data_IF_061190417718
#
_entry.id   IF_061190417718
#
_cell.length_a   1.000
_cell.length_b   1.000
_cell.length_c   1.000
_cell.angle_alpha   90.00
_cell.angle_beta   90.00
_cell.angle_gamma   90.00
#
_symmetry.space_group_name_H-M   'P 1'
#
loop_
_entity.id
_entity.type
_entity.pdbx_description
1 polymer ?
#
# COMPACT_ATOMS: atom_id res chain seq x y z
N UNK A 1 -12.26 49.28 -45.03
CA UNK A 1 -11.33 48.11 -45.18
C UNK A 1 -11.63 47.67 -44.05
N UNK A 2 -12.12 45.86 -43.83
CA UNK A 2 -13.03 45.58 -42.68
C UNK A 2 -11.68 44.60 -41.77
N UNK A 3 -11.19 44.46 -40.90
CA UNK A 3 -10.75 43.89 -40.16
C UNK A 3 -11.18 42.11 -39.70
N UNK A 4 -10.58 41.61 -40.22
CA UNK A 4 -11.04 39.69 -39.94
C UNK A 4 -11.33 39.64 -38.23
N UNK A 5 -12.58 38.39 -38.79
CA UNK A 5 -12.20 38.42 -37.44
C UNK A 5 -11.58 36.96 -37.02
N UNK A 6 -11.15 37.17 -35.68
CA UNK A 6 -10.06 35.83 -34.91
C UNK A 6 -10.83 35.04 -34.19
N UNK A 7 -11.07 33.85 -34.07
CA UNK A 7 -12.00 32.99 -33.65
C UNK A 7 -11.13 32.62 -31.99
N UNK A 8 -12.00 32.59 -30.95
CA UNK A 8 -11.15 32.47 -29.87
C UNK A 8 -10.30 31.08 -29.00
N UNK A 9 -9.42 30.61 -29.51
CA UNK A 9 -8.92 29.17 -29.66
C UNK A 9 -7.67 28.63 -30.05
N UNK A 10 -7.10 29.43 -30.74
CA UNK A 10 -5.94 29.29 -31.50
C UNK A 10 -4.54 29.68 -30.41
N UNK A 11 -3.82 28.69 -29.66
CA UNK A 11 -2.52 29.04 -29.09
C UNK A 11 -1.21 28.59 -30.07
N UNK A 12 -0.69 30.03 -30.09
CA UNK A 12 0.54 30.40 -30.63
C UNK A 12 1.72 29.04 -30.67
N UNK A 13 2.38 27.91 -31.72
CA UNK A 13 3.58 27.44 -31.47
C UNK A 13 4.79 28.53 -31.52
N UNK A 14 5.12 27.77 -30.12
CA UNK A 14 7.04 28.26 -29.77
C UNK A 14 7.76 27.61 -31.08
N UNK A 15 8.84 28.61 -31.50
CA UNK A 15 9.83 28.26 -32.56
C UNK A 15 10.94 28.08 -31.53
N UNK A 16 11.70 27.08 -32.05
CA UNK A 16 13.30 26.72 -31.74
C UNK A 16 14.09 27.54 -31.96
N UNK A 17 15.15 27.43 -31.47
CA UNK A 17 16.44 28.45 -31.47
C UNK A 17 17.60 27.28 -31.58
N UNK A 18 18.70 27.92 -32.54
CA UNK A 18 19.75 27.08 -32.63
C UNK A 18 20.97 27.50 -31.42
N UNK A 19 22.13 27.03 -31.51
CA UNK A 19 23.13 27.45 -30.73
C UNK A 19 24.13 27.93 -31.26
N UNK A 20 24.73 28.81 -30.95
CA UNK A 20 26.57 29.60 -31.24
C UNK A 20 27.27 29.85 -29.56
N UNK A 21 28.23 28.67 -29.97
CA UNK A 21 29.73 29.06 -29.38
C UNK A 21 30.26 29.97 -29.04
N UNK A 22 30.54 30.10 -27.81
CA UNK A 22 32.28 30.34 -27.49
C UNK A 22 32.85 30.08 -25.97
N UNK A 23 33.71 29.58 -25.46
CA UNK A 23 35.16 29.47 -24.10
C UNK A 23 34.52 30.20 -22.99
N UNK A 24 35.11 29.41 -22.09
CA UNK A 24 35.11 29.82 -20.52
C UNK A 24 35.15 28.98 -19.41
N UNK A 25 36.01 28.08 -19.05
CA UNK A 25 36.50 27.39 -17.70
C UNK A 25 35.79 27.23 -16.38
N UNK A 26 35.60 26.35 -15.97
CA UNK A 26 35.76 25.59 -14.55
C UNK A 26 34.15 26.15 -13.74
N UNK A 27 34.15 24.53 -13.16
CA UNK A 27 33.52 24.70 -11.42
C UNK A 27 32.39 23.78 -11.42
N UNK A 28 32.14 22.76 -11.16
CA UNK A 28 30.79 22.46 -9.51
C UNK A 28 29.70 22.52 -9.69
N UNK A 29 28.48 21.78 -9.21
CA UNK A 29 27.28 21.14 -9.11
C UNK A 29 26.34 20.89 -9.66
N UNK A 30 25.90 19.19 -9.66
CA UNK A 30 25.04 18.00 -10.22
C UNK A 30 23.77 17.87 -8.76
N UNK A 31 23.24 17.21 -8.68
CA UNK A 31 21.85 16.99 -9.85
C UNK A 31 20.64 17.01 -9.52
N UNK A 32 19.81 16.15 -9.94
CA UNK A 32 19.75 14.98 -10.72
C UNK A 32 18.55 15.01 -12.41
N UNK A 33 18.48 14.34 -13.24
CA UNK A 33 17.78 14.26 -14.02
C UNK A 33 16.66 13.19 -14.00
N UNK A 34 15.56 12.72 -14.40
CA UNK A 34 14.31 12.57 -14.46
C UNK A 34 14.41 11.14 -15.34
N UNK A 35 14.21 9.93 -14.76
CA UNK A 35 13.86 8.80 -15.78
C UNK A 35 12.87 8.54 -16.21
N UNK A 36 12.56 8.24 -17.72
CA UNK A 36 11.78 7.90 -18.45
C UNK A 36 12.40 6.78 -19.70
N UNK A 37 11.32 5.46 -19.13
CA UNK A 37 11.60 4.62 -19.79
C UNK A 37 11.62 3.84 -21.48
N UNK A 38 12.66 3.08 -21.95
CA UNK A 38 12.25 2.49 -23.45
C UNK A 38 13.12 1.58 -23.23
N UNK A 39 13.03 0.13 -23.30
CA UNK A 39 13.60 -1.17 -23.74
C UNK A 39 14.07 -0.97 -25.05
N UNK A 40 15.41 -2.00 -25.03
CA UNK A 40 15.55 -3.00 -25.52
C UNK A 40 16.90 -4.02 -25.39
N UNK A 41 17.06 -4.91 -25.52
CA UNK A 41 17.83 -6.19 -25.23
C UNK A 41 19.47 -5.98 -25.30
N UNK A 42 20.00 -6.60 -24.66
CA UNK A 42 21.41 -8.13 -24.91
C UNK A 42 21.85 -8.25 -23.91
N UNK A 43 22.02 -9.69 -23.56
CA UNK A 43 22.98 -9.82 -22.84
C UNK A 43 23.29 -9.98 -21.42
N UNK A 44 23.32 -11.23 -20.76
CA UNK A 44 23.41 -12.18 -19.98
C UNK A 44 24.43 -11.67 -18.57
N UNK A 45 23.72 -11.94 -17.82
CA UNK A 45 24.68 -11.64 -16.23
C UNK A 45 23.92 -10.44 -15.30
N UNK A 46 22.69 -10.78 -15.24
CA UNK A 46 21.95 -10.10 -14.16
C UNK A 46 20.87 -10.47 -13.15
N UNK A 47 20.51 -11.96 -13.50
CA UNK A 47 19.01 -12.53 -13.38
C UNK A 47 19.12 -12.72 -11.57
N UNK A 48 19.89 -13.29 -10.68
CA UNK A 48 19.88 -13.36 -9.39
C UNK A 48 19.36 -11.98 -8.65
N UNK A 49 19.41 -10.76 -8.81
CA UNK A 49 19.38 -9.30 -8.05
C UNK A 49 17.53 -9.23 -8.33
N UNK A 50 17.56 -8.74 -9.83
CA UNK A 50 16.67 -8.57 -10.76
C UNK A 50 15.53 -9.76 -10.08
N UNK A 51 15.23 -11.08 -10.05
CA UNK A 51 14.44 -11.98 -9.25
C UNK A 51 13.89 -11.71 -7.95
N UNK A 52 14.73 -11.85 -7.27
CA UNK A 52 14.60 -11.57 -5.67
C UNK A 52 14.23 -9.92 -5.96
N UNK A 53 14.47 -8.92 -6.28
CA UNK A 53 13.93 -7.52 -6.09
C UNK A 53 12.37 -7.60 -6.81
N UNK A 54 12.24 -8.07 -7.69
CA UNK A 54 11.15 -8.73 -8.52
C UNK A 54 9.72 -9.25 -7.74
N UNK A 55 10.78 -10.56 -6.86
CA UNK A 55 9.54 -11.13 -5.69
C UNK A 55 9.53 -10.07 -4.55
N UNK A 56 10.44 -9.37 -3.96
CA UNK A 56 10.14 -8.50 -2.95
C UNK A 56 9.50 -7.77 -2.96
N UNK A 57 8.96 -7.02 -4.02
CA UNK A 57 7.92 -5.96 -4.68
C UNK A 57 6.59 -6.47 -4.99
N UNK A 58 6.64 -7.78 -5.40
CA UNK A 58 5.17 -8.73 -5.66
C UNK A 58 4.53 -9.14 -3.99
N UNK A 59 5.11 -9.20 -3.35
CA UNK A 59 4.64 -9.30 -2.34
C UNK A 59 4.48 -8.28 -0.90
N UNK A 60 5.11 -7.02 -1.78
CA UNK A 60 4.61 -5.51 -1.02
C UNK A 60 3.03 -5.42 -1.56
N UNK A 61 2.65 -6.10 -2.64
CA UNK A 61 1.49 -5.72 -3.04
C UNK A 61 0.15 -7.01 -2.53
N UNK A 62 0.65 -7.54 -1.72
CA UNK A 62 -0.04 -8.81 -1.01
C UNK A 62 -1.62 -8.68 -0.13
N UNK A 63 -2.36 -8.78 -0.27
CA UNK A 63 -3.39 -8.31 1.04
C UNK A 63 -3.71 -9.15 1.97
N UNK A 64 -4.32 -9.30 3.46
CA UNK A 64 -4.45 -9.65 4.48
C UNK A 64 -5.36 -9.37 5.34
N UNK A 65 -6.06 -10.29 6.05
CA UNK A 65 -7.02 -9.62 7.21
C UNK A 65 -6.40 -9.05 8.57
N UNK A 66 -6.88 -8.04 8.80
CA UNK A 66 -6.38 -7.22 10.52
C UNK A 66 -7.01 -8.39 10.84
N UNK A 67 -6.28 -8.77 12.29
CA UNK A 67 -6.46 -9.78 13.18
C UNK A 67 -6.60 -9.00 14.52
N UNK A 68 -6.05 -7.92 14.22
CA UNK A 68 -5.94 -6.82 15.76
C UNK A 68 -5.82 -5.31 15.32
N UNK A 69 -6.38 -4.27 16.23
CA UNK A 69 -6.38 -2.94 15.87
C UNK A 69 -5.12 -2.63 15.25
N UNK A 70 -3.66 -3.33 16.18
CA UNK A 70 -2.74 -2.79 15.98
C UNK A 70 -2.23 -3.59 14.21
N UNK A 71 -2.78 -4.38 14.02
CA UNK A 71 -2.51 -4.20 12.33
C UNK A 71 -2.88 -3.46 11.68
N UNK A 72 -4.29 -2.71 11.63
CA UNK A 72 -4.61 -1.57 11.09
C UNK A 72 -3.83 -0.41 10.43
N UNK A 73 -3.32 -0.02 9.76
CA UNK A 73 -2.44 0.83 9.32
C UNK A 73 -1.94 1.41 8.03
N UNK A 74 -1.84 2.40 7.31
CA UNK A 74 -1.51 2.43 5.70
C UNK A 74 -2.90 2.20 5.30
N UNK A 75 -2.89 1.54 4.07
CA UNK A 75 -3.44 1.13 3.36
C UNK A 75 -4.40 -0.20 3.31
N UNK A 76 -5.89 0.17 3.01
CA UNK A 76 -7.02 -0.96 3.77
C UNK A 76 -8.27 -0.94 2.95
N UNK A 77 -8.74 -1.57 2.89
CA UNK A 77 -10.31 -1.89 2.09
C UNK A 77 -11.17 -2.65 3.13
N UNK A 78 -12.28 -1.62 3.00
CA UNK A 78 -13.48 -2.22 3.94
C UNK A 78 -14.31 -3.09 2.99
N UNK A 79 -14.14 -4.39 3.56
CA UNK A 79 -15.47 -5.15 2.80
C UNK A 79 -16.56 -5.28 3.82
N UNK A 80 -17.62 -4.95 2.93
CA UNK A 80 -18.94 -4.96 3.56
C UNK A 80 -19.70 -6.09 3.68
N UNK A 81 -20.58 -6.59 5.03
CA UNK A 81 -21.32 -7.41 5.05
C UNK A 81 -22.49 -7.87 3.81
N UNK A 82 -22.23 -8.11 3.13
CA UNK A 82 -22.62 -8.49 1.62
C UNK A 82 -23.29 -9.74 0.91
N UNK A 83 -23.26 -10.49 1.76
CA UNK A 83 -23.09 -11.82 1.43
C UNK A 83 -24.42 -13.08 1.12
N UNK A 84 -25.43 -12.00 1.32
CA UNK A 84 -26.53 -12.47 0.69
C UNK A 84 -26.75 -12.64 -0.61
N UNK A 85 -26.67 -13.63 -0.82
CA UNK A 85 -27.05 -14.50 -2.05
C UNK A 85 -28.32 -13.48 -3.16
N UNK A 86 -28.39 -13.15 -3.96
CA UNK A 86 -27.13 -12.95 -5.49
C UNK A 86 -26.16 -12.29 -5.53
N UNK A 87 -25.59 -11.44 -4.26
CA UNK A 87 -25.02 -10.22 -4.18
C UNK A 87 -23.27 -11.12 -3.95
N UNK A 88 -22.61 -10.51 -4.76
CA UNK A 88 -21.38 -10.56 -4.49
C UNK A 88 -20.84 -9.75 -3.42
N UNK A 89 -19.50 -10.33 -2.43
CA UNK A 89 -18.81 -9.13 -1.96
C UNK A 89 -18.90 -7.69 -2.42
N UNK A 90 -19.07 -6.93 -1.33
CA UNK A 90 -18.88 -5.20 -2.05
C UNK A 90 -17.89 -4.52 -0.84
N UNK A 91 -17.71 -3.27 -1.04
CA UNK A 91 -16.56 -2.63 -0.34
C UNK A 91 -17.11 -1.34 -0.23
N UNK A 92 -16.58 -0.69 0.33
CA UNK A 92 -16.98 0.49 0.71
C UNK A 92 -15.73 1.39 0.13
N UNK A 93 -16.88 2.03 -0.75
CA UNK A 93 -15.63 3.17 -1.94
C UNK A 93 -16.14 4.40 -1.89
N UNK A 94 -15.42 4.76 -2.27
CA UNK A 94 -15.30 6.83 -2.51
C UNK A 94 -15.34 7.39 -3.73
N UNK A 95 -16.02 8.60 -4.46
CA UNK A 95 -15.75 9.04 -5.57
C UNK A 95 -15.11 10.50 -5.42
N UNK A 96 -15.19 10.60 -6.82
CA UNK A 96 -13.77 11.64 -6.72
C UNK A 96 -14.79 13.24 -6.04
N UNK A 97 -16.15 13.20 -6.16
CA UNK A 97 -16.71 14.58 -5.25
C UNK A 97 -16.67 13.93 -3.87
N UNK A 98 -16.71 12.11 -3.46
CA UNK A 98 -16.99 12.37 -1.27
C UNK A 98 -17.89 11.58 -1.81
N UNK A 99 -18.99 11.29 -2.79
CA UNK A 99 -19.84 10.07 -2.70
C UNK A 99 -19.44 8.75 -2.04
N UNK A 100 -19.71 8.48 -0.90
CA UNK A 100 -19.80 6.92 -0.68
C UNK A 100 -20.79 6.10 -1.15
N UNK A 101 -20.13 5.17 -1.28
CA UNK A 101 -21.52 3.74 -1.84
C UNK A 101 -20.61 2.33 -1.84
N UNK A 102 -21.67 1.54 -1.89
CA UNK A 102 -20.91 -0.41 -1.92
C UNK A 102 -20.74 -0.30 -3.22
N UNK A 103 -18.99 -0.84 -3.67
CA UNK A 103 -18.97 -1.61 -4.99
C UNK A 103 -19.14 -3.04 -4.90
N UNK A 104 -18.99 -3.14 -5.90
CA UNK A 104 -18.79 -4.62 -5.93
C UNK A 104 -17.38 -5.29 -6.26
N UNK A 105 -16.69 -6.13 -5.63
CA UNK A 105 -15.93 -6.99 -5.65
C UNK A 105 -15.03 -7.71 -6.15
N UNK A 106 -14.55 -7.27 -7.88
CA UNK A 106 -14.13 -8.73 -8.87
C UNK A 106 -12.89 -9.48 -8.59
N UNK A 107 -12.10 -8.79 -8.12
CA UNK A 107 -10.61 -9.77 -7.06
C UNK A 107 -11.34 -10.24 -5.51
N UNK A 108 -11.54 -11.69 -6.42
CA UNK A 108 -12.04 -12.66 -5.13
C UNK A 108 -11.77 -13.78 -5.31
N UNK A 109 -11.23 -14.70 -4.30
CA UNK A 109 -10.77 -16.29 -4.60
C UNK A 109 -11.99 -17.18 -4.16
N UNK A 110 -12.95 -17.71 -5.31
CA UNK A 110 -14.12 -18.26 -5.11
C UNK A 110 -15.17 -17.89 -4.53
N UNK A 111 -15.25 -16.12 -4.42
CA UNK A 111 -16.00 -15.16 -3.82
C UNK A 111 -16.20 -15.15 -2.30
N UNK A 112 -15.25 -15.80 -1.65
CA UNK A 112 -14.59 -15.83 -0.38
C UNK A 112 -14.39 -14.44 0.27
N UNK A 113 -15.13 -13.50 1.34
CA UNK A 113 -14.97 -12.04 0.95
C UNK A 113 -13.09 -11.96 1.96
N UNK A 114 -12.65 -13.25 2.40
CA UNK A 114 -11.22 -13.17 3.27
C UNK A 114 -9.99 -13.41 2.19
N UNK A 115 -10.33 -13.10 1.27
CA UNK A 115 -9.49 -13.27 0.19
C UNK A 115 -9.97 -12.26 -0.57
N UNK A 116 -10.76 -10.78 -0.45
CA UNK A 116 -10.57 -10.19 -0.98
C UNK A 116 -9.25 -9.13 -1.33
N UNK A 117 -9.48 -8.94 -2.48
CA UNK A 117 -8.10 -7.24 -2.88
C UNK A 117 -8.99 -6.25 -3.52
N UNK A 118 -8.24 -4.95 -3.71
CA UNK A 118 -9.03 -4.09 -4.30
C UNK A 118 -8.46 -4.52 -5.45
N UNK A 119 -9.26 -4.06 -6.67
CA UNK A 119 -9.55 -3.80 -8.05
C UNK A 119 -9.48 -2.37 -9.25
N UNK A 120 -10.04 -1.51 -7.73
CA UNK A 120 -10.42 -0.03 -8.16
C UNK A 120 -9.79 0.46 -7.11
N UNK A 121 -8.96 1.98 -7.29
CA UNK A 121 -8.18 2.88 -6.38
C UNK A 121 -9.70 3.14 -5.32
N UNK A 122 -10.87 3.74 -6.30
CA UNK A 122 -11.89 4.07 -4.68
C UNK A 122 -12.31 3.12 -4.01
N UNK A 123 -11.94 1.74 -3.81
CA UNK A 123 -12.09 0.97 -2.40
C UNK A 123 -11.03 1.40 -1.68
N UNK A 124 -9.98 1.59 -1.57
CA UNK A 124 -8.72 1.91 -1.07
C UNK A 124 -8.95 3.25 -0.13
N UNK A 125 -8.34 3.01 1.08
CA UNK A 125 -8.32 4.01 2.42
C UNK A 125 -7.22 3.99 2.50
N UNK A 126 -6.72 5.09 3.33
CA UNK A 126 -5.92 5.47 4.29
C UNK A 126 -6.08 5.28 5.58
N UNK A 127 -5.76 4.00 6.01
CA UNK A 127 -5.73 4.07 7.76
C UNK A 127 -4.69 4.80 8.53
N UNK A 128 -5.32 5.78 9.66
CA UNK A 128 -4.17 6.38 10.61
C UNK A 128 -5.28 6.41 11.67
N UNK A 129 -3.93 5.58 12.54
CA UNK A 129 -4.64 5.94 14.14
C UNK A 129 -4.49 7.27 14.78
N UNK A 130 -5.70 7.46 15.47
CA UNK A 130 -5.14 8.97 16.22
C UNK A 130 -4.92 8.79 17.38
N UNK A 131 -3.46 9.74 17.61
CA UNK A 131 -2.66 9.54 18.86
C UNK A 131 -3.28 10.03 19.90
N UNK A 132 -3.28 9.28 21.10
CA UNK A 132 -3.59 8.86 22.58
C UNK A 132 -5.01 8.16 22.97
N UNK A 133 -5.36 7.66 21.56
CA UNK A 133 -6.69 6.93 21.90
C UNK A 133 -6.38 5.08 21.71
N UNK A 134 -7.03 4.40 22.32
CA UNK A 134 -6.70 2.93 21.54
C UNK A 134 -8.08 2.78 21.03
N UNK A 135 -7.86 2.74 19.59
CA UNK A 135 -9.62 1.87 18.70
C UNK A 135 -9.97 3.02 17.47
N UNK A 136 -9.36 4.26 17.87
CA UNK A 136 -9.86 5.61 17.11
C UNK A 136 -8.78 5.37 16.10
N UNK A 137 -9.44 5.56 14.71
CA UNK A 137 -9.12 6.03 13.15
C UNK A 137 -9.65 7.04 12.67
N UNK A 138 -8.46 7.37 11.22
CA UNK A 138 -9.27 8.33 10.26
C UNK A 138 -8.96 7.52 9.10
N UNK A 139 -9.85 7.56 8.04
CA UNK A 139 -9.66 6.65 6.73
C UNK A 139 -9.84 7.76 5.37
N UNK A 140 -8.50 8.26 4.89
CA UNK A 140 -8.29 9.39 4.16
C UNK A 140 -8.72 8.57 2.33
N UNK A 141 -9.42 8.52 1.74
CA UNK A 141 -9.95 7.87 0.48
C UNK A 141 -8.71 8.80 -0.93
N UNK A 142 -8.25 7.84 -2.19
CA UNK A 142 -7.59 8.51 -2.69
C UNK A 142 -7.71 9.98 -3.33
N UNK A 143 -8.81 10.53 -3.42
CA UNK A 143 -8.92 11.67 -3.66
C UNK A 143 -8.42 12.74 -2.70
N UNK A 144 -7.94 12.17 -1.23
CA UNK A 144 -7.45 12.67 -0.36
C UNK A 144 -8.04 13.65 0.81
N UNK A 145 -9.83 13.05 0.89
CA UNK A 145 -10.57 13.23 1.78
C UNK A 145 -10.66 12.17 2.47
N UNK A 146 -11.21 12.41 3.50
CA UNK A 146 -11.77 11.85 5.20
C UNK A 146 -13.23 11.26 5.26
N UNK A 147 -13.04 10.17 5.05
CA UNK A 147 -14.45 9.31 5.53
C UNK A 147 -14.48 9.99 6.52
N UNK A 148 -16.37 10.11 6.66
CA UNK A 148 -17.32 11.61 7.50
C UNK A 148 -18.15 10.37 7.93
N UNK A 149 -18.63 10.56 9.21
CA UNK A 149 -20.03 10.20 9.01
C UNK A 149 -21.55 11.24 9.77
N UNK A 150 -21.97 11.58 9.30
CA UNK A 150 -23.12 12.71 10.07
C UNK A 150 -24.08 12.75 11.08
N UNK A 151 -24.79 13.43 11.14
CA UNK A 151 -25.74 13.51 12.44
C UNK A 151 -27.00 12.59 12.19
N UNK A 152 -27.14 12.58 10.73
CA UNK A 152 -28.40 11.69 10.16
C UNK A 152 -27.56 10.64 9.67
N UNK A 153 -26.47 9.78 9.73
CA UNK A 153 -26.17 8.97 9.32
C UNK A 153 -25.38 8.93 7.82
N UNK A 154 -25.58 10.06 7.25
CA UNK A 154 -24.98 9.68 5.98
C UNK A 154 -23.24 9.69 6.13
N UNK A 155 -22.90 8.93 5.29
CA UNK A 155 -21.60 8.73 4.89
C UNK A 155 -21.46 9.39 3.65
N UNK A 156 -19.78 10.40 3.71
CA UNK A 156 -19.65 11.06 2.91
C UNK A 156 -17.80 11.23 3.05
N UNK A 157 -17.09 11.31 2.13
CA UNK A 157 -15.76 11.93 2.04
C UNK A 157 -15.32 12.95 1.12
N UNK A 158 -15.91 14.21 2.20
CA UNK A 158 -16.01 15.64 1.54
C UNK A 158 -14.74 16.83 2.09
N UNK A 159 -14.44 16.24 3.42
CA UNK A 159 -13.46 16.91 4.46
C UNK A 159 -11.58 16.73 3.85
N UNK A 160 -11.09 17.32 3.81
CA UNK A 160 -9.51 17.72 3.74
C UNK A 160 -9.19 17.71 5.15
N UNK A 161 -9.90 17.46 6.28
CA UNK A 161 -9.18 18.01 7.59
C UNK A 161 -9.99 16.76 8.38
N UNK A 162 -9.31 16.06 9.40
CA UNK A 162 -10.31 15.73 10.55
C UNK A 162 -10.67 16.51 11.55
N UNK A 163 -12.11 15.83 11.25
CA UNK A 163 -13.14 16.42 12.78
C UNK A 163 -13.90 15.58 13.85
N UNK A 164 -14.66 15.86 14.48
CA UNK A 164 -15.67 14.68 15.31
C UNK A 164 -16.15 13.83 14.33
N UNK A 165 -16.54 14.18 13.00
CA UNK A 165 -17.20 13.51 12.30
C UNK A 165 -16.48 12.50 11.28
N UNK A 166 -15.37 12.77 11.13
CA UNK A 166 -14.28 11.69 10.56
C UNK A 166 -13.36 11.19 11.64
N UNK A 167 -14.10 10.75 13.04
CA UNK A 167 -13.23 9.59 13.91
C UNK A 167 -14.10 8.74 13.67
N UNK A 168 -13.40 7.21 13.40
CA UNK A 168 -14.20 6.15 14.04
C UNK A 168 -13.50 4.95 15.27
N UNK A 169 -14.16 4.73 16.16
CA UNK A 169 -13.99 3.80 16.63
C UNK A 169 -13.60 2.41 15.95
N UNK A 170 -13.04 1.49 16.04
CA UNK A 170 -12.94 0.38 15.50
C UNK A 170 -12.89 -0.67 16.41
N UNK A 171 -14.13 -1.72 16.77
CA UNK A 171 -14.50 -2.67 17.50
C UNK A 171 -13.93 -3.73 17.10
N UNK A 172 -12.86 -5.05 17.57
CA UNK A 172 -12.93 -6.49 17.11
C UNK A 172 -14.02 -6.51 17.06
N UNK A 173 -14.71 -7.74 16.67
CA UNK A 173 -15.81 -8.33 16.67
C UNK A 173 -15.14 -9.92 17.08
N UNK A 174 -16.02 -10.39 18.40
CA UNK A 174 -15.06 -11.84 18.79
C UNK A 174 -15.57 -12.70 17.95
N UNK A 175 -14.75 -13.79 17.50
CA UNK A 175 -15.25 -14.70 17.24
C UNK A 175 -14.82 -15.46 18.31
N UNK A 176 -15.12 -16.69 18.90
CA UNK A 176 -14.82 -17.67 19.27
C UNK A 176 -12.87 -18.02 19.38
N UNK A 177 -13.09 -18.75 20.61
CA UNK A 177 -11.18 -18.44 20.77
C UNK A 177 -9.73 -18.49 19.99
N UNK A 178 -9.47 -17.48 20.23
CA UNK A 178 -7.86 -17.12 19.88
C UNK A 178 -7.57 -16.40 19.01
N UNK A 179 -8.46 -15.22 17.98
CA UNK A 179 -8.39 -14.51 17.23
C UNK A 179 -9.44 -13.42 16.89
N UNK A 180 -9.49 -12.73 16.71
CA UNK A 180 -10.36 -11.60 15.71
C UNK A 180 -10.99 -12.16 13.90
N UNK A 181 -11.51 -12.46 13.92
CA UNK A 181 -12.18 -13.26 12.64
C UNK A 181 -11.71 -12.24 11.15
N UNK A 182 -11.24 -11.42 11.54
CA UNK A 182 -10.94 -9.95 10.72
C UNK A 182 -12.21 -9.24 10.69
N UNK A 183 -13.13 -9.34 11.51
CA UNK A 183 -14.17 -8.49 11.62
C UNK A 183 -14.31 -7.53 12.60
N UNK A 184 -14.87 -5.88 12.45
CA UNK A 184 -15.13 -5.36 13.14
C UNK A 184 -15.83 -4.48 13.01
N UNK A 185 -16.55 -3.81 14.41
CA UNK A 185 -17.74 -2.64 13.96
C UNK A 185 -16.84 -1.33 13.75
N UNK A 186 -17.30 -0.70 12.80
CA UNK A 186 -16.83 0.52 13.00
C UNK A 186 -18.44 1.95 13.25
N UNK A 187 -17.89 2.00 14.62
CA UNK A 187 -18.40 2.93 15.33
C UNK A 187 -18.05 4.47 14.77
N UNK A 188 -18.61 5.19 15.21
CA UNK A 188 -18.94 6.87 14.50
C UNK A 188 -18.67 7.76 15.65
N UNK A 189 -17.95 9.05 15.60
CA UNK A 189 -17.55 9.81 16.71
C UNK A 189 -18.99 10.27 17.57
N UNK A 190 -19.99 9.76 17.12
CA UNK A 190 -21.52 9.71 18.33
C UNK A 190 -22.06 8.69 18.38
N UNK A 191 -21.46 7.72 18.11
CA UNK A 191 -21.46 6.40 19.07
C UNK A 191 -22.50 5.31 18.17
N UNK A 192 -22.71 5.52 17.09
CA UNK A 192 -23.52 4.62 15.76
C UNK A 192 -22.49 3.95 15.27
N UNK A 193 -23.31 2.96 14.32
CA UNK A 193 -22.32 2.08 14.07
C UNK A 193 -22.09 2.45 12.50
N UNK A 194 -21.68 2.12 11.37
CA UNK A 194 -21.75 1.92 9.91
C UNK A 194 -22.01 0.59 9.80
N UNK A 195 -23.48 0.66 8.87
CA UNK A 195 -24.68 -0.61 8.93
C UNK A 195 -24.49 -0.49 7.30
N UNK A 196 -24.44 -1.46 6.62
CA UNK A 196 -24.95 -2.18 5.24
C UNK A 196 -26.70 -1.92 5.31
N UNK A 197 -27.78 -1.31 4.72
CA UNK A 197 -29.00 -1.58 4.21
C UNK A 197 -28.98 -2.77 3.28
N UNK A 198 -29.50 -3.37 4.39
CA UNK A 198 -30.35 -5.06 3.37
C UNK A 198 -31.76 -4.24 3.15
N UNK A 199 -31.86 -3.98 1.89
CA UNK A 199 -32.29 -2.82 0.71
C UNK A 199 -33.91 -2.98 1.60
N UNK A 200 -33.79 -1.36 1.95
CA UNK A 200 -35.21 -1.32 2.40
C UNK A 200 -36.39 -1.90 2.09
N UNK A 201 -37.49 -1.79 2.56
CA UNK A 201 -39.12 -2.10 2.14
C UNK A 201 -39.53 -1.94 1.13
N UNK A 202 -38.83 -0.90 -0.14
CA UNK A 202 -39.00 -1.29 -1.37
C UNK A 202 -38.26 -1.67 -1.85
N UNK A 203 -38.51 -2.91 -2.22
CA UNK A 203 -37.46 -4.01 -3.15
C UNK A 203 -38.34 -3.54 -4.79
N UNK A 204 -37.72 -2.87 -4.99
CA UNK A 204 -38.00 -2.59 -6.62
C UNK A 204 -36.81 -2.83 -7.71
N UNK A 205 -35.91 -2.99 -7.44
CA UNK A 205 -34.53 -3.77 -8.17
C UNK A 205 -33.62 -4.76 -7.15
N UNK A 206 -33.68 -6.23 -7.74
CA UNK A 206 -33.19 -7.03 -7.11
C UNK A 206 -31.62 -6.95 -7.70
N UNK A 207 -30.75 -5.90 -8.40
CA UNK A 207 -29.69 -5.65 -9.16
C UNK A 207 -29.20 -4.30 -7.92
N UNK A 208 -29.98 -3.38 -7.34
CA UNK A 208 -29.10 -2.67 -6.48
C UNK A 208 -28.52 -2.92 -5.48
N UNK A 209 -27.10 -1.81 -5.60
CA UNK A 209 -26.17 -1.92 -4.27
C UNK A 209 -26.44 -1.41 -3.54
N UNK A 210 -26.37 -2.43 -2.15
CA UNK A 210 -26.55 -1.96 -0.84
C UNK A 210 -26.49 -0.74 -0.42
N UNK A 211 -27.78 0.11 0.13
CA UNK A 211 -27.04 1.33 0.79
C UNK A 211 -26.15 1.68 2.43
N UNK A 212 -25.01 2.32 2.26
CA UNK A 212 -24.65 2.04 3.25
C UNK A 212 -24.59 3.50 4.36
N UNK A 213 -24.66 3.14 5.78
CA UNK A 213 -25.18 4.46 6.86
C UNK A 213 -24.58 4.27 7.48
N UNK A 214 -24.44 5.34 9.01
CA UNK A 214 -23.68 5.49 9.73
C UNK A 214 -24.50 5.34 11.10
N UNK A 215 -26.20 5.29 10.91
CA UNK A 215 -27.44 5.88 11.61
C UNK A 215 -27.42 4.45 12.54
N UNK A 216 -26.79 3.30 13.21
CA UNK A 216 -27.25 1.87 13.63
C UNK A 216 -26.93 2.37 14.74
N UNK A 217 -28.26 1.79 15.84
CA UNK A 217 -27.58 2.30 16.99
C UNK A 217 -27.35 1.18 17.94
N UNK A 218 -27.08 -0.26 17.34
CA UNK A 218 -26.94 -1.26 17.50
C UNK A 218 -26.28 -2.37 16.81
N UNK A 219 -25.08 -2.99 17.41
CA UNK A 219 -24.31 -3.79 17.06
C UNK A 219 -25.06 -5.35 16.24
N UNK A 220 -24.88 -5.24 14.80
CA UNK A 220 -25.96 -6.65 14.69
C UNK A 220 -24.43 -7.00 13.62
N UNK A 221 -25.12 -8.23 12.41
CA UNK A 221 -24.50 -8.80 11.76
C UNK A 221 -23.99 -7.82 10.55
N UNK A 222 -25.24 -6.77 9.80
CA UNK A 222 -25.42 -5.83 8.91
C UNK A 222 -24.05 -4.71 9.24
N UNK A 223 -23.40 -4.62 10.52
CA UNK A 223 -22.38 -3.55 11.13
C UNK A 223 -20.96 -4.28 10.95
N UNK A 224 -20.78 -5.59 10.83
CA UNK A 224 -19.70 -6.33 10.94
C UNK A 224 -18.84 -6.22 9.54
N UNK A 225 -17.79 -5.69 9.66
CA UNK A 225 -17.29 -4.84 8.24
C UNK A 225 -16.06 -5.72 8.32
N UNK A 226 -15.44 -6.35 7.52
CA UNK A 226 -13.81 -7.22 7.25
C UNK A 226 -13.24 -5.85 6.63
N UNK A 227 -11.77 -5.91 7.16
CA UNK A 227 -10.82 -4.75 7.02
C UNK A 227 -10.20 -5.72 6.72
N UNK A 228 -9.31 -5.60 4.90
CA UNK A 228 -8.50 -5.75 4.43
C UNK A 228 -7.25 -4.84 4.52
N UNK A 229 -5.89 -5.56 4.90
CA UNK A 229 -4.93 -4.18 4.73
C UNK A 229 -3.74 -4.61 3.64
N UNK A 230 -2.64 -4.24 3.29
CA UNK A 230 -1.80 -4.85 2.35
C UNK A 230 -0.80 -4.90 3.33
N UNK A 231 -0.14 -6.32 3.31
CA UNK A 231 0.65 -7.43 4.37
C UNK A 231 1.89 -6.55 4.47
N UNK A 232 2.58 -5.65 4.11
CA UNK A 232 3.64 -5.21 3.86
C UNK A 232 3.58 -4.11 5.36
N UNK A 233 2.38 -3.72 5.51
CA UNK A 233 1.89 -2.53 7.05
C UNK A 233 1.54 -3.31 8.08
N UNK A 234 1.48 -4.77 8.02
CA UNK A 234 1.18 -5.67 9.79
C UNK A 234 2.44 -5.31 10.13
N UNK A 235 2.34 -4.70 11.43
CA UNK A 235 3.90 -4.64 12.31
C UNK A 235 4.94 -5.65 12.47
N UNK A 236 4.52 -7.45 12.61
CA UNK A 236 4.86 -8.51 12.58
C UNK A 236 5.69 -8.97 10.55
N UNK A 237 5.25 -7.83 9.78
CA UNK A 237 6.11 -8.70 8.78
C UNK A 237 6.70 -7.42 8.35
N UNK A 238 6.55 -5.98 8.91
CA UNK A 238 7.75 -4.61 9.26
C UNK A 238 9.34 -5.13 9.46
N UNK A 239 8.82 -5.70 11.23
CA UNK A 239 9.94 -6.45 12.22
C UNK A 239 10.75 -7.40 11.60
N UNK A 240 10.01 -8.86 10.70
CA UNK A 240 10.85 -9.89 10.12
C UNK A 240 11.45 -9.43 8.62
N UNK A 241 10.91 -8.26 8.35
CA UNK A 241 11.27 -7.88 6.53
C UNK A 241 12.88 -6.75 7.67
N UNK A 242 13.00 -6.08 8.35
CA UNK A 242 13.60 -5.10 8.98
C UNK A 242 15.19 -5.85 9.70
N UNK A 243 14.49 -7.29 10.49
CA UNK A 243 15.39 -8.40 10.68
C UNK A 243 16.11 -9.44 9.70
N UNK A 244 15.02 -9.05 8.51
CA UNK A 244 15.76 -9.90 7.10
C UNK A 244 16.71 -9.18 6.15
N UNK A 245 16.25 -7.56 6.67
CA UNK A 245 17.43 -6.58 6.06
C UNK A 245 18.79 -6.46 7.11
N UNK A 246 18.52 -6.20 8.29
CA UNK A 246 19.39 -6.32 9.79
C UNK A 246 20.45 -7.86 9.06
N UNK A 247 20.17 -8.86 8.76
CA UNK A 247 21.03 -9.75 8.34
C UNK A 247 21.32 -9.86 7.34
N UNK A 248 21.51 -8.74 6.11
CA UNK A 248 22.04 -8.92 4.82
C UNK A 248 22.93 -7.77 5.39
N UNK A 249 24.70 -8.72 5.49
CA UNK A 249 25.67 -7.86 5.53
C UNK A 249 26.29 -7.18 4.27
N UNK A 250 26.01 -5.98 4.57
CA UNK A 250 27.04 -5.12 3.35
C UNK A 250 27.90 -5.33 3.12
N UNK A 251 28.43 -5.30 1.71
CA UNK A 251 29.88 -5.27 1.17
C UNK A 251 30.71 -4.82 1.83
N UNK A 252 30.82 -3.69 2.72
CA UNK A 252 31.73 -3.04 3.16
C UNK A 252 31.88 -3.45 4.58
N UNK A 253 31.07 -4.00 5.28
CA UNK A 253 31.62 -4.77 6.67
C UNK A 253 31.92 -6.09 6.25
N UNK A 254 31.57 -6.91 4.64
CA UNK A 254 32.49 -7.68 4.75
C UNK A 254 33.71 -7.51 4.13
N UNK A 255 34.35 -6.31 3.81
CA UNK A 255 35.70 -5.81 3.19
C UNK A 255 36.26 -5.64 4.45
N UNK A 256 35.62 -5.23 5.30
CA UNK A 256 36.25 -4.93 6.62
C UNK A 256 36.53 -5.49 7.30
N UNK A 257 35.36 -6.98 7.63
CA UNK A 257 35.65 -7.96 8.31
C UNK A 257 36.96 -9.13 7.55
N UNK A 258 36.71 -9.16 6.52
CA UNK A 258 38.40 -9.82 5.77
C UNK A 258 39.60 -9.11 5.82
N UNK A 259 39.62 -7.44 5.96
CA UNK A 259 40.36 -6.43 5.73
C UNK A 259 41.27 -5.83 4.64
N UNK A 260 40.10 -6.63 3.43
CA UNK A 260 41.33 -5.94 1.94
C UNK A 260 39.67 -5.67 1.42
N UNK A 261 39.51 -5.18 0.23
CA UNK A 261 38.83 -5.26 -0.74
C UNK A 261 38.49 -6.38 -1.46
N UNK A 262 37.44 -6.50 -1.67
CA UNK A 262 36.36 -7.96 -2.08
C UNK A 262 36.77 -7.55 -3.62
N UNK A 263 36.60 -8.65 -4.08
CA UNK A 263 35.87 -9.07 -5.72
C UNK A 263 34.18 -9.38 -5.36
N UNK A 264 33.71 -9.04 -6.58
CA UNK A 264 32.09 -9.56 -6.80
C UNK A 264 31.67 -11.01 -6.58
N UNK A 265 32.88 -11.61 -6.95
CA UNK A 265 32.80 -13.15 -6.38
C UNK A 265 32.62 -13.37 -5.54
N UNK A 266 33.60 -13.03 -4.70
CA UNK A 266 33.96 -13.15 -3.13
C UNK A 266 33.42 -12.57 -2.03
N UNK A 267 32.54 -11.64 -2.42
CA UNK A 267 31.45 -10.65 -2.09
C UNK A 267 29.87 -11.72 -2.19
N UNK A 268 29.82 -12.69 -3.00
CA UNK A 268 28.83 -13.24 -3.37
C UNK A 268 29.11 -14.92 -3.05
N UNK A 269 30.15 -15.28 -2.66
CA UNK A 269 30.67 -16.34 -2.09
C UNK A 269 30.01 -16.45 -0.48
N UNK A 270 30.77 -15.35 0.09
CA UNK A 270 30.92 -15.23 1.34
C UNK A 270 29.54 -14.74 1.87
N UNK A 271 28.51 -14.12 0.90
CA UNK A 271 26.47 -14.12 1.32
C UNK A 271 26.24 -14.85 0.83
N UNK A 272 26.58 -16.00 0.13
CA UNK A 272 26.08 -17.37 0.27
C UNK A 272 26.49 -18.75 1.17
N UNK A 273 27.83 -18.37 1.73
CA UNK A 273 28.21 -19.10 3.11
C UNK A 273 27.48 -18.98 3.71
N UNK A 274 26.84 -17.20 4.10
CA UNK A 274 26.16 -16.70 5.59
C UNK A 274 24.55 -17.52 5.42
N UNK A 275 24.27 -17.86 3.94
CA UNK A 275 23.34 -18.18 3.56
C UNK A 275 22.59 -19.83 4.10
N UNK A 276 24.05 -20.34 3.82
CA UNK A 276 23.86 -21.78 3.97
C UNK A 276 24.86 -22.18 5.48
N UNK A 277 24.69 -21.57 6.01
CA UNK A 277 25.33 -21.33 7.32
C UNK A 277 27.11 -21.53 7.66
N UNK A 278 27.63 -21.68 6.44
CA UNK A 278 29.80 -21.47 6.81
C UNK A 278 29.99 -20.56 6.17
N UNK A 279 29.52 -19.48 7.23
CA UNK A 279 30.56 -18.04 7.37
C UNK A 279 31.63 -18.36 7.17
N UNK A 280 31.44 -18.58 8.26
CA UNK A 280 33.02 -18.79 9.48
C UNK A 280 34.43 -19.14 8.34
N UNK A 281 34.18 -20.33 7.93
CA UNK A 281 35.32 -21.26 6.97
C UNK A 281 35.60 -20.33 6.04
N UNK A 282 34.40 -20.02 4.90
CA UNK A 282 34.62 -19.48 3.80
C UNK A 282 35.27 -18.10 3.64
N UNK A 283 35.07 -16.99 5.29
CA UNK A 283 35.59 -16.14 5.28
C UNK A 283 37.38 -16.34 5.68
N UNK A 284 37.34 -17.06 6.42
CA UNK A 284 39.46 -17.91 6.28
C UNK A 284 39.78 -18.08 4.95
N UNK A 285 39.12 -18.96 3.78
CA UNK A 285 39.21 -19.25 3.42
C UNK A 285 39.71 -17.98 2.19
N UNK A 286 38.72 -16.74 2.13
CA UNK A 286 39.13 -15.49 1.32
C UNK A 286 40.22 -14.73 1.85
N UNK A 287 40.17 -14.88 3.47
CA UNK A 287 41.50 -14.17 3.94
C UNK A 287 42.90 -14.96 3.69
N UNK A 288 42.91 -16.00 3.61
CA UNK A 288 44.24 -16.80 2.95
C UNK A 288 44.65 -17.02 1.97
N UNK A 289 43.73 -16.32 1.06
CA UNK A 289 43.39 -16.49 -0.42
C UNK A 289 44.22 -14.90 -0.48
N UNK A 290 43.91 -13.55 -0.03
CA UNK A 290 44.81 -12.85 0.03
C UNK A 290 46.05 -12.66 0.39
N UNK A 291 46.84 -13.27 1.40
CA UNK A 291 47.62 -13.73 1.60
C UNK A 291 48.51 -14.11 1.02
N UNK A 292 49.11 -14.02 -0.03
CA UNK A 292 49.99 -14.25 -1.03
C UNK A 292 51.19 -14.05 -0.26
N UNK A 293 52.44 -14.59 0.41
CA UNK A 293 53.57 -14.25 0.48
C UNK A 293 54.69 -13.52 -1.04
N UNK A 294 54.83 -12.59 -0.55
CA UNK A 294 55.32 -12.13 -1.41
C UNK A 294 57.56 -12.46 -1.41
N UNK A 295 57.38 -13.11 -0.43
CA UNK A 295 59.22 -13.69 -0.10
C UNK A 295 59.69 -15.23 -0.11
N UNK A 296 58.87 -15.77 -1.29
CA UNK A 296 59.15 -16.91 -1.58
C UNK A 296 59.69 -16.73 -2.92
#
# INVERSE_FOLDING_TARGET
MVKPLAFKGEKPKKRKRTQKDEAGDSKEDGPPNSKTVATTATTSHASNQQHQQTEDAAEDENWVSAEHLSDIAGPIMFVLPTTRSPHPPTSLSVDQLGKVFAQKIENLVEGLPDSAEPHDVRQVWIATRVVGSEGDFTFKGHHGRFLACDRFGLVTATREAMGPEERFCLRPVEGGDGGGNGLFKVQSGRGTYISVGTGGEQEEDPAALPEVRGDAEEAGENTRIRIRMQARFKPKHKVEKAEKVRAKISRKELEEEVGRRLDDEEVRKLKRARREGNYHEAMLDVKVKGKHDKFA
#
